data_IF_453694854743
#
_entry.id   IF_453694854743
#
_cell.length_a   1.000
_cell.length_b   1.000
_cell.length_c   1.000
_cell.angle_alpha   90.00
_cell.angle_beta   90.00
_cell.angle_gamma   90.00
#
_symmetry.space_group_name_H-M   'P 1'
#
loop_
_entity.id
_entity.type
_entity.pdbx_description
1 polymer ?
#
# COMPACT_ATOMS: atom_id res chain seq x y z
N UNK A 1 0.01 13.80 16.23
CA UNK A 1 -0.88 13.30 17.54
C UNK A 1 -0.90 12.16 17.53
N UNK A 2 -0.35 11.55 18.72
CA UNK A 2 -0.31 10.13 19.55
C UNK A 2 -1.23 9.67 20.42
N UNK A 3 -1.89 8.92 20.19
CA UNK A 3 -2.89 8.43 21.54
C UNK A 3 -1.84 7.88 22.72
N UNK A 4 -1.25 7.36 22.21
CA UNK A 4 0.01 6.52 23.27
C UNK A 4 1.53 7.54 23.16
N UNK A 5 2.62 7.51 24.41
CA UNK A 5 3.94 7.61 24.44
C UNK A 5 4.32 6.80 25.07
N UNK A 6 5.53 6.32 25.11
CA UNK A 6 6.00 6.25 26.26
C UNK A 6 6.84 7.22 27.90
N UNK A 7 6.46 6.68 29.12
CA UNK A 7 6.73 7.30 29.94
C UNK A 7 8.19 6.82 30.58
N UNK A 8 9.14 7.67 31.00
CA UNK A 8 10.48 7.13 31.81
C UNK A 8 10.30 7.08 33.24
N UNK A 9 9.29 7.42 33.60
CA UNK A 9 8.86 7.44 35.02
C UNK A 9 8.29 6.32 35.48
N UNK A 10 7.26 6.16 34.60
CA UNK A 10 6.40 4.78 34.31
C UNK A 10 7.25 3.48 34.04
N UNK A 11 8.11 3.45 33.53
CA UNK A 11 8.78 2.07 32.51
C UNK A 11 7.76 1.69 31.56
N UNK A 12 7.01 2.34 31.09
CA UNK A 12 5.44 1.76 30.37
C UNK A 12 4.98 2.75 29.21
N UNK A 13 4.45 2.73 28.25
CA UNK A 13 3.75 3.05 27.25
C UNK A 13 2.40 3.70 27.85
N UNK A 14 1.87 4.66 28.02
CA UNK A 14 0.74 5.08 28.42
C UNK A 14 -0.13 6.05 27.76
N UNK A 15 -1.74 5.80 27.46
CA UNK A 15 -2.10 6.78 26.83
C UNK A 15 -2.09 8.59 27.58
N UNK A 16 -3.14 9.05 27.42
CA UNK A 16 -2.86 10.65 28.25
C UNK A 16 -3.27 10.39 29.96
N UNK A 17 -4.99 9.44 29.60
CA UNK A 17 -5.41 9.29 30.29
C UNK A 17 -4.17 8.79 32.21
N UNK A 18 -3.85 7.54 31.81
CA UNK A 18 -3.45 6.65 32.09
C UNK A 18 -2.00 7.70 32.94
N UNK A 19 -1.70 8.09 31.94
CA UNK A 19 -0.71 8.80 32.58
C UNK A 19 -0.77 9.77 33.46
N UNK A 20 -2.00 11.16 33.43
CA UNK A 20 -1.87 11.44 34.41
C UNK A 20 -2.50 10.62 36.03
N UNK A 21 -3.48 9.97 35.74
CA UNK A 21 -3.87 9.00 36.54
C UNK A 21 -2.57 8.33 37.48
N UNK A 22 -1.90 7.67 37.08
CA UNK A 22 -0.76 7.12 37.42
C UNK A 22 0.36 7.58 37.94
N UNK A 23 -0.01 8.92 37.55
CA UNK A 23 1.32 9.73 38.00
C UNK A 23 1.15 10.99 39.11
N UNK A 24 -0.28 10.91 39.03
CA UNK A 24 -1.38 11.52 40.48
C UNK A 24 -0.85 12.98 40.03
N UNK A 25 -0.61 13.20 38.86
CA UNK A 25 -0.16 14.80 38.29
C UNK A 25 -1.78 15.88 37.93
N UNK A 26 -1.03 16.87 38.48
CA UNK A 26 -2.71 17.55 37.96
C UNK A 26 -2.38 18.93 37.35
N UNK A 27 -3.23 19.58 36.47
CA UNK A 27 -3.71 20.10 35.53
C UNK A 27 -2.23 21.24 34.98
N UNK A 28 -1.68 21.90 36.06
CA UNK A 28 -0.34 22.74 36.35
C UNK A 28 0.24 21.75 36.12
N UNK A 29 0.99 20.67 36.57
CA UNK A 29 2.05 19.70 36.35
C UNK A 29 2.04 19.51 35.12
N UNK A 30 1.35 18.70 34.80
CA UNK A 30 1.27 17.64 33.27
C UNK A 30 1.83 17.86 32.23
N UNK A 31 1.98 19.37 32.37
CA UNK A 31 2.15 19.65 30.75
C UNK A 31 4.22 20.05 30.76
N UNK A 32 4.70 20.49 31.87
CA UNK A 32 5.88 20.83 32.39
C UNK A 32 6.96 18.72 32.38
N UNK A 33 6.12 18.19 33.03
CA UNK A 33 6.57 16.97 33.67
C UNK A 33 6.65 16.34 31.96
N UNK A 34 5.39 16.06 31.09
CA UNK A 34 5.77 15.32 30.00
C UNK A 34 6.83 15.84 29.33
N UNK A 35 6.82 17.31 28.90
CA UNK A 35 8.25 17.28 28.06
C UNK A 35 9.45 16.57 28.23
N UNK A 36 9.73 16.64 29.73
CA UNK A 36 10.97 15.51 30.31
C UNK A 36 11.11 14.02 30.01
N UNK A 37 9.25 13.52 30.56
CA UNK A 37 9.57 12.26 30.65
C UNK A 37 8.93 11.61 29.39
N UNK A 38 8.07 11.80 28.83
CA UNK A 38 7.30 10.92 27.76
C UNK A 38 8.42 11.32 26.28
N UNK A 39 8.37 10.40 25.32
CA UNK A 39 9.08 10.00 24.26
C UNK A 39 8.29 8.72 23.28
N UNK A 40 8.66 9.20 22.07
CA UNK A 40 7.86 8.40 20.66
C UNK A 40 8.26 7.01 21.22
N UNK A 41 6.82 5.64 21.17
CA UNK A 41 7.36 4.48 21.77
C UNK A 41 8.29 3.88 20.54
N UNK A 42 8.25 4.60 19.44
CA UNK A 42 8.81 3.81 18.33
C UNK A 42 10.17 4.32 18.09
N UNK A 43 10.46 5.93 17.40
CA UNK A 43 11.86 6.61 17.06
C UNK A 43 12.32 7.17 18.31
N UNK A 44 11.68 7.07 19.72
CA UNK A 44 12.18 7.69 21.33
C UNK A 44 12.47 9.72 20.54
N UNK A 45 11.53 9.96 19.89
CA UNK A 45 11.67 11.41 19.97
C UNK A 45 11.15 12.01 21.38
N UNK A 46 12.18 12.88 21.32
CA UNK A 46 11.93 13.72 23.09
C UNK A 46 10.75 14.58 23.08
N UNK A 47 10.46 15.16 24.11
CA UNK A 47 9.87 16.83 24.38
C UNK A 47 8.22 16.87 24.00
N UNK A 48 7.89 15.65 24.20
CA UNK A 48 6.49 15.11 23.79
C UNK A 48 5.53 16.46 24.83
N UNK A 49 4.81 16.71 24.21
CA UNK A 49 3.80 17.74 25.41
C UNK A 49 2.45 16.90 25.08
N UNK A 50 1.95 17.30 26.52
CA UNK A 50 0.22 16.79 27.20
C UNK A 50 -0.49 17.50 26.28
N UNK A 51 -1.39 17.25 25.54
CA UNK A 51 -2.62 18.02 24.83
C UNK A 51 -3.84 17.29 25.62
N UNK A 52 -4.84 18.34 26.20
CA UNK A 52 -6.01 18.16 26.60
C UNK A 52 -6.98 17.94 25.94
N UNK A 53 -8.23 17.24 26.73
CA UNK A 53 -9.51 17.06 25.58
C UNK A 53 -9.76 18.21 26.11
N UNK A 54 -10.31 18.60 24.79
CA UNK A 54 -11.16 20.11 24.43
C UNK A 54 -12.63 19.69 24.23
N UNK A 55 -13.27 20.63 24.25
CA UNK A 55 -14.90 20.76 23.73
C UNK A 55 -14.91 21.81 23.24
N UNK A 56 -15.39 22.28 21.57
CA UNK A 56 -15.47 23.27 21.47
C UNK A 56 -16.61 23.36 20.19
N UNK A 57 -18.00 23.65 20.97
CA UNK A 57 -19.14 22.98 20.30
C UNK A 57 -19.59 21.61 20.34
N UNK A 58 -20.24 21.27 19.22
CA UNK A 58 -20.52 19.58 18.80
C UNK A 58 -18.73 18.73 18.91
N UNK A 59 -17.83 19.13 18.85
CA UNK A 59 -16.18 18.60 18.54
C UNK A 59 -16.06 18.32 19.88
N UNK A 60 -15.72 17.32 20.04
CA UNK A 60 -14.90 16.74 21.33
C UNK A 60 -13.67 16.22 20.82
N UNK A 61 -12.48 17.11 20.96
CA UNK A 61 -10.91 16.48 20.71
C UNK A 61 -11.02 15.87 22.22
N UNK A 62 -10.19 14.26 22.01
CA UNK A 62 -9.86 13.61 23.22
C UNK A 62 -8.44 13.87 23.46
N UNK A 63 -8.10 13.65 24.84
CA UNK A 63 -6.45 14.40 25.30
C UNK A 63 -5.33 13.54 24.45
N UNK A 64 -4.24 13.94 24.00
CA UNK A 64 -3.38 12.99 23.17
C UNK A 64 -1.88 13.85 23.73
N UNK A 65 -1.15 13.20 23.25
CA UNK A 65 0.44 13.68 23.01
C UNK A 65 0.82 14.17 21.55
N UNK A 66 1.39 15.14 21.73
CA UNK A 66 2.06 15.95 20.52
C UNK A 66 3.57 16.04 20.25
N UNK A 67 4.17 15.49 19.72
CA UNK A 67 5.54 15.59 19.66
C UNK A 67 5.92 16.71 18.18
N UNK A 68 6.10 17.74 18.64
CA UNK A 68 6.35 18.86 17.69
C UNK A 68 7.99 19.63 17.62
N UNK A 69 8.87 19.79 16.88
CA UNK A 69 10.06 20.25 17.07
C UNK A 69 10.10 21.70 16.57
N UNK A 70 10.98 22.71 16.27
CA UNK A 70 11.08 23.93 15.93
C UNK A 70 10.60 24.42 15.00
N UNK A 71 9.51 25.21 14.43
CA UNK A 71 8.74 25.53 13.59
C UNK A 71 7.58 24.42 13.23
N UNK A 72 7.04 24.10 14.29
CA UNK A 72 6.21 23.09 14.07
C UNK A 72 6.17 21.92 13.49
N UNK A 73 7.07 21.64 12.81
CA UNK A 73 8.01 20.35 11.81
C UNK A 73 7.63 19.11 12.74
N UNK A 74 7.02 18.39 12.59
CA UNK A 74 6.93 16.65 13.62
C UNK A 74 8.20 16.87 13.48
N UNK A 75 8.64 16.35 15.47
CA UNK A 75 9.93 15.61 16.03
C UNK A 75 9.94 14.63 15.49
N UNK A 76 9.14 13.46 15.33
CA UNK A 76 8.75 12.25 14.54
C UNK A 76 10.31 11.91 13.79
N UNK A 77 11.34 10.79 13.40
CA UNK A 77 11.86 10.35 12.91
C UNK A 77 10.75 10.31 11.70
N UNK A 78 11.36 10.92 10.14
CA UNK A 78 10.32 10.66 9.24
C UNK A 78 10.16 9.18 8.77
N UNK A 79 10.35 7.89 8.96
CA UNK A 79 10.10 6.41 8.94
C UNK A 79 9.63 6.16 10.50
N UNK A 80 9.10 7.19 10.66
CA UNK A 80 7.98 6.46 12.41
C UNK A 80 6.72 6.56 11.55
N UNK A 81 6.46 5.67 12.54
CA UNK A 81 4.76 5.60 11.64
C UNK A 81 3.91 6.97 12.49
N UNK A 82 4.02 7.61 13.13
CA UNK A 82 3.83 8.69 13.73
C UNK A 82 4.19 10.44 13.24
N UNK A 83 5.30 10.11 11.92
CA UNK A 83 5.83 11.32 11.59
C UNK A 83 4.65 12.10 10.74
N UNK A 84 4.29 12.84 11.14
CA UNK A 84 3.40 14.25 11.00
C UNK A 84 2.60 14.42 11.84
N UNK A 85 1.66 15.88 11.36
CA UNK A 85 0.58 16.13 12.12
C UNK A 85 -0.56 15.77 12.12
N UNK A 86 -0.98 15.34 10.59
CA UNK A 86 -2.16 14.41 10.44
C UNK A 86 -1.63 13.23 9.31
N UNK A 87 -2.41 11.94 10.09
CA UNK A 87 -1.80 10.55 9.31
C UNK A 87 -2.80 10.97 7.99
N UNK A 88 -2.10 10.32 7.08
CA UNK A 88 -3.37 10.30 5.83
C UNK A 88 -4.18 9.25 5.85
N UNK A 89 -5.40 9.71 4.97
CA UNK A 89 -6.38 8.34 5.13
C UNK A 89 -5.93 7.00 4.62
N UNK A 90 -4.58 6.93 3.75
CA UNK A 90 -3.98 5.55 4.07
C UNK A 90 -3.46 5.39 4.62
N UNK A 91 -2.91 5.83 5.42
CA UNK A 91 -1.74 5.24 6.86
C UNK A 91 -3.28 5.00 7.96
N UNK A 92 -4.07 5.34 7.90
CA UNK A 92 -4.96 5.15 9.16
C UNK A 92 -5.56 3.85 8.48
N UNK A 93 -5.94 3.68 7.47
CA UNK A 93 -6.65 2.11 7.22
C UNK A 93 -5.68 0.84 7.32
N UNK A 94 -4.46 1.30 7.08
CA UNK A 94 -3.42 0.16 8.11
C UNK A 94 -3.14 0.41 9.07
N UNK A 95 -3.35 1.39 10.16
CA UNK A 95 -3.53 1.68 11.83
C UNK A 95 -4.17 0.80 12.25
N UNK A 96 -3.75 -0.40 13.27
CA UNK A 96 -4.15 -0.82 14.38
C UNK A 96 -4.63 -0.44 15.29
N UNK A 97 -5.51 0.48 15.31
CA UNK A 97 -5.54 0.82 16.62
C UNK A 97 -6.77 0.38 16.88
N UNK A 98 -6.82 0.30 18.48
CA UNK A 98 -8.31 -0.35 19.40
C UNK A 98 -9.10 0.97 19.78
N UNK A 99 -9.18 1.92 20.05
CA UNK A 99 -9.94 3.09 20.91
C UNK A 99 -10.81 3.53 19.89
N UNK A 100 -10.16 3.80 18.12
CA UNK A 100 -10.57 4.54 17.44
C UNK A 100 -11.28 3.96 15.94
N UNK A 101 -11.03 2.74 16.13
CA UNK A 101 -11.26 1.82 15.11
C UNK A 101 -12.22 0.57 15.45
N UNK A 102 -13.92 0.90 15.51
CA UNK A 102 -14.51 -0.17 15.93
C UNK A 102 -14.90 -1.16 14.38
N UNK A 103 -13.87 -1.19 13.22
CA UNK A 103 -14.64 -2.58 12.49
C UNK A 103 -14.21 -3.64 13.34
N UNK A 104 -14.85 -4.73 12.83
CA UNK A 104 -14.82 -5.89 13.57
C UNK A 104 -13.90 -6.81 13.15
N UNK A 105 -12.28 -6.33 12.59
CA UNK A 105 -11.59 -6.89 11.89
C UNK A 105 -10.94 -6.28 13.09
N UNK A 106 -10.88 -5.03 13.65
CA UNK A 106 -9.53 -4.39 14.70
C UNK A 106 -10.75 -5.44 16.47
N UNK A 107 -11.73 -5.43 15.66
CA UNK A 107 -12.30 -5.83 17.36
C UNK A 107 -11.71 -7.21 17.53
N UNK A 108 -11.51 -8.06 16.50
CA UNK A 108 -10.83 -9.60 16.54
C UNK A 108 -9.62 -9.66 17.15
N UNK A 109 -8.71 -8.70 15.78
CA UNK A 109 -7.38 -8.66 16.49
C UNK A 109 -7.15 -8.34 17.55
N UNK A 110 -7.73 -7.36 18.67
CA UNK A 110 -7.76 -6.82 19.29
C UNK A 110 -8.14 -8.04 20.82
N UNK A 111 -9.35 -8.48 20.92
CA UNK A 111 -9.07 -10.31 21.28
C UNK A 111 -8.20 -11.03 21.36
N UNK A 112 -7.48 -11.05 20.00
CA UNK A 112 -6.64 -12.00 20.10
C UNK A 112 -4.95 -11.67 20.75
N UNK A 113 -4.92 -10.35 20.46
CA UNK A 113 -3.99 -9.71 21.67
C UNK A 113 -4.19 -9.62 22.78
N UNK A 114 -5.50 -9.67 23.81
CA UNK A 114 -5.54 -10.00 24.75
C UNK A 114 -5.45 -10.82 25.30
N UNK A 115 -6.08 -11.74 24.32
CA UNK A 115 -5.57 -13.15 24.78
C UNK A 115 -4.25 -13.82 24.86
N UNK A 116 -3.15 -13.17 23.64
CA UNK A 116 -1.92 -13.47 23.87
C UNK A 116 -1.05 -12.97 25.10
N UNK A 117 -1.76 -11.42 25.83
CA UNK A 117 -0.97 -10.97 26.72
C UNK A 117 -1.46 -12.23 28.15
N UNK A 118 -2.95 -12.47 28.07
CA UNK A 118 -3.30 -13.06 29.07
C UNK A 118 -2.38 -14.61 29.57
N UNK A 119 -2.32 -15.14 28.37
CA UNK A 119 -1.63 -16.06 27.77
C UNK A 119 0.03 -16.46 28.30
N UNK A 120 0.50 -15.30 28.63
CA UNK A 120 1.64 -14.74 28.33
C UNK A 120 2.38 -15.03 27.10
N UNK A 121 1.84 -15.24 25.85
CA UNK A 121 2.19 -15.29 25.35
C UNK A 121 3.38 -14.50 24.58
N UNK A 122 3.07 -12.91 25.05
CA UNK A 122 3.81 -11.79 24.89
C UNK A 122 3.31 -10.99 25.57
N UNK A 123 3.54 -9.51 25.80
CA UNK A 123 3.69 -8.29 26.63
C UNK A 123 3.19 -7.25 25.76
N UNK A 124 2.50 -6.19 25.99
CA UNK A 124 2.91 -4.91 25.45
C UNK A 124 3.85 -4.41 25.45
N UNK A 125 4.98 -4.86 25.99
CA UNK A 125 6.54 -3.90 25.52
C UNK A 125 7.18 -5.36 24.16
N UNK A 126 7.00 -6.53 24.31
CA UNK A 126 6.91 -7.34 23.18
C UNK A 126 6.54 -6.49 21.43
N UNK A 127 5.37 -5.86 21.68
CA UNK A 127 4.71 -5.45 21.00
C UNK A 127 5.30 -4.18 20.62
N UNK A 128 5.90 -3.69 21.42
CA UNK A 128 6.53 -1.85 21.77
C UNK A 128 8.05 -2.54 20.72
N UNK A 129 8.70 -3.67 21.21
CA UNK A 129 10.13 -3.46 20.58
C UNK A 129 9.50 -4.40 19.25
N UNK A 130 9.01 -5.14 19.19
CA UNK A 130 8.79 -4.93 17.18
C UNK A 130 8.61 -3.95 16.58
N UNK A 131 7.70 -2.78 17.59
CA UNK A 131 7.65 -1.85 16.20
C UNK A 131 9.03 -0.83 15.97
N UNK A 132 9.99 -1.16 17.15
CA UNK A 132 10.73 -0.20 17.19
C UNK A 132 11.82 -0.87 16.43
N UNK A 133 11.90 -2.26 16.61
CA UNK A 133 12.57 -3.43 15.32
C UNK A 133 12.45 -3.18 13.66
N UNK A 134 11.24 -3.14 13.45
CA UNK A 134 10.70 -2.54 12.03
C UNK A 134 11.46 -1.11 11.61
N UNK A 135 10.83 -0.23 12.91
CA UNK A 135 11.52 1.06 12.47
C UNK A 135 12.88 1.25 12.15
N UNK A 136 13.73 0.49 13.04
CA UNK A 136 15.21 0.14 12.43
C UNK A 136 15.38 0.00 11.38
N UNK A 137 14.80 -1.46 10.91
CA UNK A 137 15.44 -1.86 10.03
C UNK A 137 14.72 -0.65 8.57
N UNK A 138 13.73 0.16 8.96
CA UNK A 138 13.26 0.85 8.05
C UNK A 138 14.29 2.22 7.79
N UNK A 139 15.09 2.50 8.79
CA UNK A 139 16.43 3.63 8.81
C UNK A 139 17.29 2.82 8.23
N UNK A 140 17.53 1.48 8.87
CA UNK A 140 18.82 1.19 8.18
C UNK A 140 19.37 0.94 6.49
N UNK A 141 18.32 0.89 5.44
CA UNK A 141 18.35 0.89 3.77
C UNK A 141 16.89 1.06 3.48
N UNK A 142 17.26 2.37 2.73
CA UNK A 142 16.07 3.22 1.94
C UNK A 142 16.48 2.97 0.35
N UNK A 143 15.95 2.91 -0.40
CA UNK A 143 15.88 3.16 -1.85
C UNK A 143 14.90 4.22 -2.70
N UNK A 144 15.35 5.07 -3.48
CA UNK A 144 14.55 5.74 -4.46
C UNK A 144 13.72 5.26 -5.46
N UNK A 145 12.97 5.66 -5.95
CA UNK A 145 11.97 4.97 -6.87
C UNK A 145 12.82 5.94 -8.12
N UNK A 146 13.35 5.42 -8.93
CA UNK A 146 14.08 5.81 -9.97
C UNK A 146 13.35 5.77 -11.85
N UNK A 147 11.88 5.19 -11.34
CA UNK A 147 11.08 4.93 -12.41
C UNK A 147 10.63 6.44 -12.71
N UNK A 148 10.67 6.78 -13.82
CA UNK A 148 9.28 7.99 -14.18
C UNK A 148 8.12 7.74 -14.68
N UNK A 149 7.67 9.09 -14.61
CA UNK A 149 5.83 8.68 -14.55
C UNK A 149 5.56 8.19 -15.61
N UNK A 150 6.30 8.69 -17.06
CA UNK A 150 6.06 8.42 -18.34
C UNK A 150 6.36 6.84 -18.60
N UNK A 151 7.23 6.37 -17.77
CA UNK A 151 7.64 4.81 -18.10
C UNK A 151 6.27 3.80 -16.89
N UNK A 152 5.87 4.18 -15.89
CA UNK A 152 4.92 3.47 -15.16
C UNK A 152 3.26 3.80 -16.24
N UNK A 153 3.27 4.91 -16.62
CA UNK A 153 2.08 5.09 -17.17
C UNK A 153 2.13 4.16 -18.67
N UNK A 154 3.14 4.27 -18.84
CA UNK A 154 3.11 3.41 -20.19
C UNK A 154 2.96 2.20 -19.93
N UNK A 155 3.69 1.24 -18.73
CA UNK A 155 3.32 -0.17 -18.47
C UNK A 155 1.96 -0.28 -17.73
N UNK A 156 1.50 1.05 -16.67
CA UNK A 156 -0.22 0.76 -16.43
C UNK A 156 -1.37 0.24 -17.83
N UNK A 157 -0.78 1.27 -19.19
CA UNK A 157 -1.53 1.09 -20.35
C UNK A 157 -1.69 0.05 -20.97
N UNK A 158 0.30 -0.64 -20.86
CA UNK A 158 0.07 -2.11 -21.84
C UNK A 158 -0.73 -3.28 -20.98
N UNK A 159 -0.63 -3.09 -20.13
CA UNK A 159 -1.21 -4.25 -18.56
C UNK A 159 -2.91 -4.06 -18.54
N UNK A 160 -3.05 -3.56 -18.98
CA UNK A 160 -4.89 -2.70 -18.99
C UNK A 160 -5.48 -2.83 -20.36
N UNK A 161 -4.52 -2.81 -21.47
CA UNK A 161 -5.17 -3.39 -22.73
C UNK A 161 -6.17 -4.79 -22.88
N UNK A 162 -6.89 -4.83 -23.07
CA UNK A 162 -7.96 -5.74 -23.02
C UNK A 162 -7.86 -6.94 -24.00
N UNK A 163 -6.85 -7.77 -23.53
CA UNK A 163 -6.54 -9.04 -24.46
C UNK A 163 -7.12 -9.79 -23.84
N UNK A 164 -6.77 -11.08 -23.95
CA UNK A 164 -7.15 -12.38 -23.36
C UNK A 164 -6.03 -12.81 -22.39
N UNK A 165 -6.51 -13.44 -21.42
CA UNK A 165 -4.91 -12.79 -20.00
C UNK A 165 -3.97 -13.85 -20.60
N UNK A 166 -4.03 -15.14 -21.96
CA UNK A 166 -3.28 -16.04 -22.14
C UNK A 166 -2.69 -15.29 -23.49
N UNK A 167 -2.98 -14.06 -23.86
CA UNK A 167 -2.41 -13.84 -25.46
C UNK A 167 -0.72 -13.32 -25.54
N UNK A 168 -0.09 -13.04 -24.41
CA UNK A 168 1.34 -13.11 -24.40
C UNK A 168 2.51 -14.24 -24.50
N UNK A 169 1.22 -15.64 -23.70
CA UNK A 169 1.89 -16.42 -24.16
C UNK A 169 1.95 -17.10 -25.27
N UNK A 170 1.36 -16.64 -26.41
CA UNK A 170 1.53 -17.16 -27.58
C UNK A 170 2.53 -16.83 -28.99
N UNK A 171 2.99 -18.10 -29.10
CA UNK A 171 4.03 -17.55 -30.21
C UNK A 171 3.86 -17.57 -31.44
N UNK A 172 2.37 -17.87 -31.89
CA UNK A 172 1.81 -17.63 -32.89
C UNK A 172 0.86 -17.08 -33.41
N UNK A 173 1.02 -15.57 -32.74
CA UNK A 173 0.24 -14.35 -32.66
C UNK A 173 0.91 -13.89 -34.25
N UNK A 174 0.04 -13.49 -35.54
CA UNK A 174 0.36 -13.22 -36.61
C UNK A 174 0.14 -11.69 -36.78
N UNK A 175 1.55 -10.80 -37.13
CA UNK A 175 1.59 -9.47 -37.36
C UNK A 175 0.09 -8.91 -38.41
N UNK A 176 -0.08 -7.87 -37.76
CA UNK A 176 -1.46 -7.23 -38.79
C UNK A 176 -1.15 -7.26 -40.42
N UNK A 177 -2.30 -7.92 -41.20
CA UNK A 177 -2.03 -8.04 -42.09
C UNK A 177 -3.32 -7.22 -42.83
N UNK A 178 -2.96 -6.20 -43.83
CA UNK A 178 -4.06 -5.36 -44.62
C UNK A 178 -5.44 -5.85 -45.01
N UNK A 179 -5.50 -6.96 -45.74
CA UNK A 179 -6.40 -7.74 -45.86
C UNK A 179 -7.62 -8.28 -44.95
N UNK A 180 -6.76 -8.10 -43.57
CA UNK A 180 -7.46 -8.73 -42.14
C UNK A 180 -9.00 -7.32 -42.14
N UNK A 181 -9.08 -6.27 -42.78
CA UNK A 181 -9.59 -4.58 -42.85
C UNK A 181 -10.61 -4.65 -43.98
N UNK A 182 -10.63 -6.15 -44.81
CA UNK A 182 -11.88 -6.29 -45.43
C UNK A 182 -12.54 -7.36 -45.15
N UNK A 183 -12.48 -8.21 -44.15
CA UNK A 183 -13.07 -8.91 -43.26
C UNK A 183 -14.24 -8.93 -42.99
N UNK A 184 -15.43 -9.56 -42.96
CA UNK A 184 -16.40 -8.90 -42.51
C UNK A 184 -16.30 -9.27 -40.62
N UNK A 185 -17.10 -8.22 -40.41
CA UNK A 185 -16.68 -7.74 -38.91
C UNK A 185 -15.41 -7.42 -38.12
N UNK A 186 -14.38 -7.08 -39.06
CA UNK A 186 -13.36 -6.37 -38.91
C UNK A 186 -13.82 -5.21 -37.51
N UNK A 187 -12.45 -5.05 -36.65
CA UNK A 187 -12.52 -4.04 -35.71
C UNK A 187 -11.04 -3.52 -35.28
N UNK A 188 -11.22 -2.49 -36.05
CA UNK A 188 -9.80 -1.48 -35.68
C UNK A 188 -9.61 -1.68 -34.26
N UNK A 189 -10.33 -1.28 -33.19
CA UNK A 189 -10.03 -1.41 -31.91
C UNK A 189 -9.19 -2.26 -31.34
N UNK A 190 -9.67 -3.91 -31.85
CA UNK A 190 -9.58 -5.24 -31.60
C UNK A 190 -8.15 -5.07 -31.92
N UNK A 191 -8.22 -5.12 -33.32
CA UNK A 191 -6.78 -4.95 -34.31
C UNK A 191 -5.52 -4.42 -33.23
N UNK A 192 -5.53 -3.10 -33.33
CA UNK A 192 -4.91 -2.31 -32.46
C UNK A 192 -4.14 -2.69 -31.38
N UNK A 193 -5.16 -3.11 -30.77
CA UNK A 193 -5.00 -3.78 -29.05
C UNK A 193 -4.56 -5.09 -29.01
N UNK A 194 -4.48 -5.72 -29.99
CA UNK A 194 -3.66 -7.08 -30.44
C UNK A 194 -2.46 -6.68 -30.90
N UNK A 195 -2.36 -6.03 -31.73
CA UNK A 195 -0.67 -5.71 -32.56
C UNK A 195 -0.11 -5.10 -31.45
N UNK A 196 -0.46 -3.88 -30.67
CA UNK A 196 -0.06 -3.57 -29.57
C UNK A 196 0.77 -4.49 -28.88
N UNK A 197 -0.43 -5.79 -28.15
CA UNK A 197 -0.03 -6.84 -27.22
C UNK A 197 1.47 -7.93 -27.74
N UNK A 198 1.12 -7.52 -29.25
CA UNK A 198 2.17 -8.58 -30.43
C UNK A 198 3.40 -7.55 -30.18
N UNK A 199 3.39 -6.77 -29.89
CA UNK A 199 4.67 -6.12 -30.41
C UNK A 199 5.39 -5.65 -29.21
N UNK A 200 4.87 -5.68 -27.21
CA UNK A 200 5.19 -5.63 -26.27
C UNK A 200 4.82 -6.98 -25.66
N UNK A 201 5.47 -7.92 -26.72
CA UNK A 201 4.94 -9.53 -25.85
C UNK A 201 6.45 -9.62 -24.83
N UNK A 202 7.85 -9.09 -25.29
CA UNK A 202 8.60 -9.07 -24.49
C UNK A 202 8.38 -8.64 -23.16
N UNK A 203 7.77 -7.32 -23.19
CA UNK A 203 7.77 -6.93 -21.70
C UNK A 203 6.40 -7.48 -21.21
N UNK A 204 5.60 -8.10 -21.61
CA UNK A 204 4.56 -8.84 -21.08
C UNK A 204 5.50 -9.97 -20.12
N UNK A 205 6.11 -10.71 -21.15
CA UNK A 205 6.67 -12.32 -20.79
C UNK A 205 7.54 -11.73 -19.82
N UNK A 206 8.22 -10.82 -19.83
CA UNK A 206 8.53 -10.31 -18.12
C UNK A 206 8.32 -9.76 -17.07
N UNK A 207 7.34 -9.38 -17.03
CA UNK A 207 6.40 -8.92 -15.94
C UNK A 207 5.52 -9.92 -15.57
N UNK A 208 5.23 -11.43 -16.34
CA UNK A 208 4.19 -12.26 -15.81
C UNK A 208 5.50 -12.89 -15.03
N UNK A 209 6.71 -13.37 -15.63
CA UNK A 209 8.21 -14.52 -15.39
C UNK A 209 8.74 -12.93 -13.93
N UNK A 210 8.18 -12.02 -13.69
CA UNK A 210 8.38 -11.02 -12.74
C UNK A 210 6.93 -11.33 -11.70
N UNK A 211 6.13 -11.87 -11.87
CA UNK A 211 4.82 -12.00 -11.22
C UNK A 211 4.58 -10.69 -10.64
N UNK A 212 4.93 -9.94 -11.94
CA UNK A 212 3.91 -8.28 -12.03
C UNK A 212 2.90 -8.30 -12.58
N UNK A 213 1.68 -8.23 -12.09
CA UNK A 213 0.40 -8.05 -12.51
C UNK A 213 -0.07 -6.43 -12.55
N UNK A 214 -1.41 -6.20 -13.29
CA UNK A 214 -1.95 -5.45 -13.13
C UNK A 214 -2.36 -4.55 -11.94
N UNK A 215 -2.70 -4.70 -10.70
CA UNK A 215 -2.91 -4.33 -9.77
C UNK A 215 -1.79 -3.43 -9.21
N UNK A 216 -0.62 -4.43 -9.30
CA UNK A 216 0.97 -4.16 -8.87
C UNK A 216 1.27 -2.83 -9.58
N UNK A 217 1.37 -2.45 -10.71
CA UNK A 217 1.78 -1.69 -11.42
C UNK A 217 0.56 -0.54 -10.97
N UNK A 218 -1.03 -0.83 -11.34
CA UNK A 218 -1.67 0.43 -10.08
C UNK A 218 -1.56 1.17 -9.80
N UNK A 219 -1.13 -0.07 -8.88
CA UNK A 219 -0.97 0.80 -7.52
C UNK A 219 0.32 1.64 -7.06
N UNK A 220 1.76 1.38 -7.67
CA UNK A 220 2.70 1.78 -8.17
C UNK A 220 2.79 3.39 -8.89
N UNK A 221 1.75 3.05 -10.05
CA UNK A 221 1.38 4.53 -10.75
C UNK A 221 0.75 5.45 -9.68
N UNK A 222 0.02 4.93 -9.02
CA UNK A 222 -1.16 5.59 -7.56
C UNK A 222 -0.09 6.56 -7.01
N UNK A 223 0.99 5.84 -6.61
CA UNK A 223 1.99 6.27 -5.68
C UNK A 223 2.94 7.07 -6.47
N UNK A 224 3.50 6.71 -7.79
CA UNK A 224 4.45 7.80 -7.87
C UNK A 224 4.11 9.41 -8.39
N UNK A 225 2.25 8.97 -9.06
CA UNK A 225 1.51 10.28 -9.38
C UNK A 225 1.45 11.23 -8.24
N UNK A 226 1.33 10.59 -6.75
CA UNK A 226 1.10 11.61 -5.81
C UNK A 226 2.82 11.95 -4.87
N UNK A 227 4.16 11.54 -5.51
CA UNK A 227 4.79 11.56 -4.34
C UNK A 227 6.36 11.27 -5.14
N UNK A 228 6.33 12.77 -5.87
CA UNK A 228 7.61 13.26 -6.36
C UNK A 228 9.10 12.86 -5.68
N UNK A 229 10.10 12.30 -6.02
CA UNK A 229 11.10 11.35 -5.34
C UNK A 229 10.54 11.12 -3.76
N UNK A 230 10.34 9.30 -4.02
CA UNK A 230 9.64 8.72 -3.17
C UNK A 230 10.83 7.72 -2.69
N UNK A 231 10.94 7.81 -1.02
CA UNK A 231 12.39 6.72 -0.71
C UNK A 231 11.13 6.00 0.33
N UNK A 232 11.52 4.93 0.05
CA UNK A 232 10.93 4.08 0.70
C UNK A 232 11.96 3.13 1.13
N UNK A 233 11.41 1.49 1.94
CA UNK A 233 12.11 1.23 2.63
C UNK A 233 12.51 0.01 1.52
N UNK A 234 14.19 -0.66 1.40
CA UNK A 234 14.41 -1.66 0.41
C UNK A 234 13.27 -2.67 1.23
N UNK A 235 12.92 -3.50 -0.10
CA UNK A 235 12.27 -4.76 0.86
C UNK A 235 12.66 -5.67 0.83
N UNK A 236 14.13 -6.10 0.30
CA UNK A 236 15.00 -7.34 0.14
C UNK A 236 15.59 -7.32 1.98
N UNK A 237 15.36 -6.27 2.42
CA UNK A 237 16.02 -6.37 3.78
C UNK A 237 14.75 -7.20 4.67
N UNK A 238 13.58 -7.15 4.63
CA UNK A 238 12.47 -8.09 5.14
C UNK A 238 11.74 -9.12 4.42
N UNK A 239 12.04 -9.60 3.22
CA UNK A 239 11.41 -10.22 2.13
C UNK A 239 11.59 -11.77 3.06
N UNK A 240 11.99 -12.21 3.61
CA UNK A 240 11.98 -13.71 4.46
C UNK A 240 10.78 -13.44 5.20
N UNK A 241 11.29 -12.41 6.47
CA UNK A 241 9.67 -12.21 7.40
C UNK A 241 8.80 -11.65 6.46
N UNK A 242 8.21 -11.07 5.59
CA UNK A 242 7.03 -11.15 4.95
C UNK A 242 6.96 -12.22 4.62
N UNK A 243 7.30 -12.93 3.67
CA UNK A 243 7.27 -13.92 3.36
C UNK A 243 6.18 -15.27 4.65
N UNK A 244 6.85 -15.56 5.52
CA UNK A 244 6.70 -16.09 6.79
C UNK A 244 5.61 -15.39 7.10
N UNK A 245 5.40 -14.00 7.27
CA UNK A 245 4.60 -13.68 7.72
C UNK A 245 3.08 -13.49 6.72
N UNK A 246 3.07 -13.82 5.57
CA UNK A 246 1.89 -14.06 4.59
C UNK A 246 1.57 -15.29 4.64
N UNK A 247 2.27 -16.20 4.98
CA UNK A 247 2.26 -17.81 5.14
C UNK A 247 1.77 -18.03 6.77
N UNK A 248 1.77 -17.48 7.44
CA UNK A 248 0.78 -17.44 9.13
C UNK A 248 -0.43 -16.39 8.96
N UNK A 249 0.08 -15.32 8.22
CA UNK A 249 -1.44 -14.53 7.82
C UNK A 249 -2.74 -15.35 7.26
N UNK A 250 -2.27 -16.20 6.18
CA UNK A 250 -2.97 -16.86 5.38
C UNK A 250 -3.48 -18.75 6.36
N UNK A 251 -2.30 -18.89 7.23
CA UNK A 251 -2.63 -20.05 8.21
C UNK A 251 -4.35 -19.45 9.06
N UNK A 252 -3.69 -18.47 9.46
CA UNK A 252 -4.82 -17.90 10.73
C UNK A 252 -6.23 -17.68 9.86
N UNK A 253 -6.18 -16.90 8.29
CA UNK A 253 -7.41 -16.42 8.33
C UNK A 253 -7.85 -18.01 7.76
N UNK A 254 -7.23 -19.17 7.04
CA UNK A 254 -8.30 -20.17 6.63
C UNK A 254 -8.36 -21.46 8.14
N UNK A 255 -7.96 -21.21 9.22
CA UNK A 255 -8.21 -21.73 10.44
C UNK A 255 -8.81 -21.26 12.36
N UNK A 256 -9.52 -19.69 11.97
CA UNK A 256 -10.05 -18.99 13.14
C UNK A 256 -11.70 -19.28 12.63
N UNK A 257 -11.99 -19.75 13.15
CA UNK A 257 -13.28 -19.89 13.27
C UNK A 257 -14.06 -18.22 12.95
N UNK A 258 -13.59 -17.26 13.52
CA UNK A 258 -14.17 -15.73 13.33
C UNK A 258 -14.27 -14.55 12.08
N UNK A 259 -12.69 -15.82 11.33
CA UNK A 259 -12.80 -15.13 9.98
C UNK A 259 -13.41 -16.20 8.79
N UNK A 260 -14.09 -17.26 8.98
CA UNK A 260 -14.63 -18.16 8.40
C UNK A 260 -16.35 -17.50 7.92
N UNK A 261 -16.75 -16.67 8.17
CA UNK A 261 -17.79 -16.18 8.29
C UNK A 261 -18.13 -14.85 7.01
N UNK A 262 -16.97 -14.14 6.75
CA UNK A 262 -16.97 -12.81 6.55
C UNK A 262 -17.20 -13.01 4.95
N UNK A 263 -17.89 -11.74 4.32
CA UNK A 263 -17.36 -11.59 2.88
C UNK A 263 -16.63 -10.47 1.78
N UNK A 264 -16.70 -11.34 0.98
CA UNK A 264 -15.52 -10.76 0.45
C UNK A 264 -14.79 -9.06 0.02
N UNK A 265 -15.57 -8.60 0.70
CA UNK A 265 -15.38 -6.91 0.73
C UNK A 265 -14.17 -6.87 2.32
N UNK A 266 -14.69 -7.38 2.93
CA UNK A 266 -13.87 -7.44 4.00
C UNK A 266 -12.45 -8.12 4.10
N UNK A 267 -12.38 -8.87 3.42
CA UNK A 267 -11.48 -9.98 2.98
C UNK A 267 -9.97 -9.33 3.03
N UNK A 268 -10.37 -8.37 1.95
CA UNK A 268 -9.06 -7.44 2.03
C UNK A 268 -8.45 -6.42 3.09
N UNK A 269 -9.45 -5.67 3.27
CA UNK A 269 -8.74 -5.05 4.35
C UNK A 269 -8.51 -5.82 5.94
N UNK A 270 -8.89 -7.30 5.81
CA UNK A 270 -8.75 -8.36 7.16
C UNK A 270 -6.93 -8.61 6.49
N UNK A 271 -7.01 -8.98 5.34
CA UNK A 271 -5.82 -9.01 5.22
C UNK A 271 -4.17 -8.68 6.04
N UNK A 272 -4.58 -6.99 5.25
CA UNK A 272 -3.38 -6.13 5.66
C UNK A 272 -3.39 -5.67 7.62
N UNK A 273 -4.49 -5.89 8.16
CA UNK A 273 -4.31 -5.38 9.25
C UNK A 273 -3.55 -6.83 10.10
N UNK A 274 -4.59 -7.76 9.56
CA UNK A 274 -3.67 -9.05 10.28
C UNK A 274 -2.60 -8.97 10.27
N UNK A 275 -1.48 -8.60 9.02
CA UNK A 275 -0.38 -8.59 8.68
C UNK A 275 0.69 -8.25 10.04
N UNK A 276 -0.11 -7.32 11.12
CA UNK A 276 0.69 -6.37 12.02
C UNK A 276 0.35 -7.93 13.14
N UNK A 277 -0.44 -8.75 13.08
CA UNK A 277 -0.82 -9.28 14.47
C UNK A 277 0.57 -10.79 13.69
N UNK A 278 0.48 -11.17 12.82
CA UNK A 278 1.11 -12.18 12.17
C UNK A 278 2.28 -11.79 12.91
N UNK A 279 3.11 -10.65 12.32
CA UNK A 279 4.67 -10.48 12.46
C UNK A 279 4.15 -9.97 14.29
N UNK A 280 3.94 -10.28 15.11
CA UNK A 280 3.89 -9.86 16.26
C UNK A 280 4.28 -11.24 16.71
N UNK A 281 3.59 -12.29 15.96
CA UNK A 281 3.57 -13.48 16.52
C UNK A 281 4.93 -14.57 16.05
N UNK A 282 5.49 -14.30 14.84
CA UNK A 282 6.67 -14.70 14.56
C UNK A 282 7.66 -13.62 14.96
N UNK A 283 7.90 -12.62 15.62
CA UNK A 283 8.75 -11.82 16.18
C UNK A 283 8.75 -12.35 17.77
N UNK A 284 8.25 -12.45 18.53
CA UNK A 284 7.79 -13.69 19.33
C UNK A 284 8.11 -14.88 19.90
N UNK A 285 8.01 -15.71 18.04
CA UNK A 285 8.87 -16.62 18.21
C UNK A 285 10.47 -16.59 17.05
N UNK A 286 10.73 -15.56 17.23
CA UNK A 286 12.19 -15.27 16.67
C UNK A 286 12.28 -15.86 14.90
N UNK A 287 10.97 -15.34 14.27
CA UNK A 287 10.84 -15.67 12.70
C UNK A 287 10.60 -17.07 12.77
N UNK A 288 10.35 -18.41 13.76
CA UNK A 288 10.20 -19.34 13.08
C UNK A 288 8.71 -19.82 13.52
N UNK A 289 8.04 -20.37 12.33
CA UNK A 289 6.55 -20.32 12.05
C UNK A 289 6.20 -21.17 12.31
N UNK A 290 6.74 -22.49 12.74
CA UNK A 290 6.05 -23.57 13.67
C UNK A 290 5.43 -23.31 15.15
N UNK A 291 6.83 -22.26 15.44
CA UNK A 291 6.45 -21.90 16.97
C UNK A 291 5.57 -20.43 16.82
N UNK A 292 5.12 -20.30 15.87
CA UNK A 292 4.23 -18.80 15.52
C UNK A 292 3.36 -20.09 15.57
N UNK A 293 2.85 -20.52 14.84
CA UNK A 293 1.47 -21.19 14.92
C UNK A 293 1.38 -22.23 16.24
N UNK A 294 2.05 -22.53 17.21
CA UNK A 294 1.74 -23.23 18.35
C UNK A 294 1.15 -21.91 19.14
N UNK A 295 2.06 -21.15 19.17
CA UNK A 295 1.47 -19.83 20.23
C UNK A 295 0.13 -19.34 19.21
N UNK A 296 -0.44 -19.57 18.50
CA UNK A 296 -1.50 -18.90 17.70
C UNK A 296 -2.52 -19.70 18.22
N UNK A 297 -2.27 -21.07 18.38
CA UNK A 297 -3.00 -22.61 18.64
C UNK A 297 -3.37 -22.47 20.03
N UNK A 298 -2.43 -21.75 21.16
CA UNK A 298 -2.86 -21.11 22.31
C UNK A 298 -3.94 -19.97 22.52
N UNK A 299 -4.06 -19.41 22.03
CA UNK A 299 -4.39 -17.94 21.70
C UNK A 299 -5.76 -18.04 21.12
N UNK A 300 -5.69 -18.95 20.19
CA UNK A 300 -7.60 -18.92 19.19
C UNK A 300 -7.94 -20.18 20.83
N UNK A 301 -8.02 -20.98 21.67
CA UNK A 301 -8.07 -21.40 22.46
C UNK A 301 -9.09 -20.82 23.43
N UNK A 302 -8.35 -19.70 23.94
CA UNK A 302 -8.99 -18.90 24.67
C UNK A 302 -10.61 -18.26 24.09
N UNK A 303 -11.06 -18.20 25.48
CA UNK A 303 -12.76 -18.26 25.40
C UNK A 303 -13.55 -16.96 26.28
N UNK A 304 -12.49 -16.70 27.05
CA UNK A 304 -12.89 -15.28 27.66
C UNK A 304 -11.85 -14.62 27.96
N UNK A 305 -11.80 -13.56 27.22
CA UNK A 305 -10.68 -12.15 26.99
C UNK A 305 -11.01 -11.37 28.07
N UNK A 306 -10.20 -10.62 28.98
CA UNK A 306 -10.04 -9.38 29.26
C UNK A 306 -9.63 -8.58 28.13
N UNK A 307 -10.41 -7.79 27.98
CA UNK A 307 -10.65 -6.37 27.00
C UNK A 307 -9.54 -5.07 27.19
N UNK A 308 -8.92 -5.20 27.69
CA UNK A 308 -8.32 -3.69 28.59
C UNK A 308 -6.73 -4.36 28.21
N UNK A 309 -6.29 -5.19 28.35
CA UNK A 309 -4.88 -6.17 28.54
C UNK A 309 -4.12 -5.05 26.85
N UNK A 310 -4.53 -5.27 26.06
CA UNK A 310 -4.24 -4.98 24.87
C UNK A 310 -3.91 -3.59 24.74
N UNK A 311 -4.14 -2.64 25.33
CA UNK A 311 -4.12 -1.19 25.47
C UNK A 311 -4.64 -0.80 24.25
N UNK A 312 -4.21 0.51 23.94
CA UNK A 312 -4.98 1.79 22.86
C UNK A 312 -4.84 1.40 21.32
N UNK A 313 -3.58 0.90 21.34
CA UNK A 313 -2.73 0.47 19.89
C UNK A 313 -1.60 -0.69 19.62
N UNK A 314 -2.08 -1.00 18.55
CA UNK A 314 -0.73 -2.35 17.96
C UNK A 314 0.45 -1.56 17.29
N UNK A 315 0.45 -1.12 16.41
CA UNK A 315 0.75 -0.09 15.41
C UNK A 315 0.38 0.10 14.11
N UNK A 316 1.13 0.48 12.89
CA UNK A 316 0.97 0.45 11.73
C UNK A 316 1.46 -1.23 11.31
N UNK A 317 0.64 -1.24 10.41
CA UNK A 317 0.89 -2.61 9.70
C UNK A 317 2.28 -2.05 8.96
N UNK A 318 3.61 -3.25 9.83
CA UNK A 318 4.89 -3.20 9.55
C UNK A 318 5.55 -3.22 7.82
N UNK A 319 4.48 -3.79 6.94
CA UNK A 319 4.42 -3.92 5.63
C UNK A 319 4.20 -3.24 4.98
N UNK A 320 3.28 -1.64 5.53
CA UNK A 320 2.98 -1.15 4.88
C UNK A 320 3.37 -0.20 3.45
N UNK A 321 3.10 -0.06 2.69
CA UNK A 321 4.28 0.26 1.03
C UNK A 321 4.91 -0.78 0.79
N UNK A 322 4.94 -2.21 1.03
CA UNK A 322 6.21 -2.87 1.02
C UNK A 322 5.50 -4.13 -0.19
N UNK A 323 4.19 -3.75 -0.74
CA UNK A 323 4.21 -4.08 -2.40
C UNK A 323 4.94 -3.64 -3.50
N UNK A 324 4.21 -2.14 -2.91
CA UNK A 324 4.98 -0.84 -3.99
C UNK A 324 6.21 -1.08 -3.81
N UNK A 325 7.02 -1.03 -2.84
CA UNK A 325 8.43 -1.09 -2.41
C UNK A 325 9.26 -2.15 -3.50
N UNK A 326 8.43 -3.16 -3.44
CA UNK A 326 8.87 -4.69 -3.98
C UNK A 326 8.69 -4.20 -5.44
N UNK A 327 7.83 -4.12 -5.95
CA UNK A 327 7.52 -3.67 -7.39
C UNK A 327 7.93 -2.67 -7.52
N UNK A 328 8.47 -1.19 -7.59
CA UNK A 328 9.48 -0.86 -7.82
C UNK A 328 10.64 -1.39 -7.98
N UNK A 329 11.27 -1.76 -7.01
CA UNK A 329 12.94 -2.31 -6.81
C UNK A 329 12.96 -3.49 -8.39
N UNK A 330 11.62 -4.28 -8.05
CA UNK A 330 12.03 -5.24 -9.44
C UNK A 330 11.84 -4.65 -10.31
N UNK A 331 11.16 -4.00 -10.77
CA UNK A 331 10.78 -3.17 -12.34
C UNK A 331 12.49 -3.01 -12.55
N UNK A 332 12.84 -2.04 -11.19
CA UNK A 332 14.14 -1.27 -11.33
C UNK A 332 15.15 -1.98 -11.58
N UNK A 333 15.35 -2.93 -11.17
CA UNK A 333 16.35 -4.23 -11.43
C UNK A 333 16.16 -4.95 -12.82
N UNK A 334 14.90 -5.03 -13.08
CA UNK A 334 14.88 -5.88 -14.19
C UNK A 334 14.71 -5.31 -15.61
N UNK A 335 14.48 -3.65 -15.50
CA UNK A 335 14.13 -2.65 -16.87
C UNK A 335 15.40 -2.65 -17.27
N UNK A 336 15.15 -2.86 -18.78
CA UNK A 336 15.87 -3.16 -19.97
C UNK A 336 15.41 -2.02 -20.93
N UNK A 337 16.23 -0.65 -21.07
CA UNK A 337 16.50 0.44 -21.49
C UNK A 337 15.94 0.36 -23.03
N UNK A 338 16.23 -0.93 -23.63
CA UNK A 338 15.95 -1.39 -25.29
C UNK A 338 14.21 -1.43 -25.50
N UNK A 339 13.09 -0.73 -24.61
CA UNK A 339 11.85 -1.53 -24.90
C UNK A 339 11.56 0.68 -25.59
N UNK A 340 10.69 0.10 -27.16
CA UNK A 340 10.44 1.18 -27.80
C UNK A 340 9.12 1.35 -27.07
N UNK A 341 8.75 2.96 -26.60
CA UNK A 341 7.90 3.24 -25.95
C UNK A 341 6.87 3.33 -27.43
N UNK A 342 6.10 2.14 -27.74
CA UNK A 342 4.99 2.93 -28.55
C UNK A 342 3.75 2.55 -28.52
N UNK A 343 3.08 3.77 -28.25
CA UNK A 343 1.47 4.26 -27.83
C UNK A 343 0.71 3.76 -28.81
N UNK A 344 0.05 3.14 -28.53
CA UNK A 344 -1.25 2.97 -29.59
C UNK A 344 -1.68 3.55 -30.46
N UNK A 345 -1.86 4.75 -30.43
CA UNK A 345 -1.70 5.61 -31.60
C UNK A 345 -0.80 5.63 -32.92
N UNK A 346 0.66 5.15 -32.24
CA UNK A 346 1.30 4.96 -33.13
C UNK A 346 1.65 3.94 -34.11
N UNK A 347 1.03 2.89 -33.32
CA UNK A 347 0.32 1.15 -33.67
C UNK A 347 -0.67 1.36 -34.59
N UNK A 348 -1.74 2.08 -34.41
CA UNK A 348 -2.88 2.72 -35.32
C UNK A 348 -2.43 2.89 -36.69
N UNK A 349 -1.61 4.48 -36.57
CA UNK A 349 -0.53 4.82 -37.34
C UNK A 349 -0.18 3.94 -38.25
N UNK A 350 1.09 3.29 -37.79
CA UNK A 350 1.77 2.25 -39.30
C UNK A 350 0.83 1.33 -39.30
N UNK A 351 -0.21 0.70 -38.71
CA UNK A 351 -1.55 -0.42 -39.27
C UNK A 351 -1.93 0.39 -40.60
N UNK A 352 -2.39 1.32 -40.30
CA UNK A 352 -3.43 2.17 -41.38
C UNK A 352 -2.66 2.49 -42.65
N UNK A 353 -1.11 2.98 -42.39
CA UNK A 353 0.11 3.56 -43.40
C UNK A 353 0.14 1.75 -44.11
N UNK A 354 0.18 1.45 -43.40
CA UNK A 354 0.10 -0.75 -44.26
C UNK A 354 -0.81 -0.85 -45.33
N UNK A 355 -2.00 -0.40 -44.79
CA UNK A 355 -3.30 -0.77 -45.44
C UNK A 355 -3.34 -0.29 -46.56
N UNK A 356 -3.07 1.30 -46.37
CA UNK A 356 -2.92 1.95 -47.67
C UNK A 356 -1.78 1.62 -48.61
N UNK A 357 -0.40 1.55 -47.99
CA UNK A 357 0.32 1.47 -49.09
C UNK A 357 -0.20 0.15 -49.72
N UNK A 358 -0.33 -0.96 -48.81
CA UNK A 358 -1.02 -2.87 -49.40
C UNK A 358 -1.79 -2.63 -50.97
N UNK A 359 -2.99 -1.18 -50.48
CA UNK A 359 -4.11 -1.24 -51.20
C UNK A 359 -4.06 -0.15 -52.56
N UNK A 360 -2.95 0.71 -52.37
CA UNK A 360 -2.14 1.04 -53.40
C UNK A 360 -1.48 0.04 -54.47
N UNK A 361 -0.85 -0.40 -53.97
CA UNK A 361 0.18 -1.63 -54.89
C UNK A 361 -0.48 -2.93 -55.50
N UNK A 362 -1.23 -3.31 -55.43
CA UNK A 362 -2.45 -4.07 -55.73
C UNK A 362 -3.61 -3.96 -56.06
N UNK A 363 -4.36 -2.65 -56.68
CA UNK A 363 -5.06 -2.23 -56.99
C UNK A 363 -6.64 -2.67 -56.59
N UNK A 364 -6.36 -2.44 -55.49
CA UNK A 364 -7.73 -3.29 -54.53
C UNK A 364 -8.73 -2.19 -54.57
N UNK A 365 -10.07 -1.64 -54.64
CA UNK A 365 -10.92 -1.01 -53.86
C UNK A 365 -10.70 -0.78 -52.74
N UNK A 366 -10.46 0.26 -51.99
CA UNK A 366 -10.37 0.69 -50.38
C UNK A 366 -11.67 1.20 -50.05
N UNK A 367 -11.97 -0.02 -49.48
CA UNK A 367 -13.24 0.64 -48.67
C UNK A 367 -12.84 2.04 -48.13
N UNK A 368 -14.04 3.16 -48.31
CA UNK A 368 -13.22 4.25 -47.72
C UNK A 368 -12.14 4.11 -46.02
N UNK A 369 -11.66 4.44 -46.01
CA UNK A 369 -10.89 4.87 -44.83
C UNK A 369 -12.22 5.40 -44.11
N UNK A 370 -12.69 4.68 -42.93
CA UNK A 370 -13.45 5.89 -41.97
C UNK A 370 -12.21 7.17 -41.79
N UNK A 371 -13.32 8.23 -41.86
CA UNK A 371 -12.88 9.52 -41.84
C UNK A 371 -12.02 10.00 -40.63
N UNK A 372 -10.91 10.65 -41.19
CA UNK A 372 -9.51 11.02 -39.92
C UNK A 372 -10.62 11.37 -38.59
N UNK A 373 -11.69 11.14 -38.31
CA UNK A 373 -12.82 11.20 -36.96
C UNK A 373 -12.13 10.40 -35.95
N UNK A 374 -11.60 8.99 -36.49
CA UNK A 374 -11.54 8.19 -35.55
C UNK A 374 -10.13 8.69 -35.11
N UNK A 375 -9.28 9.02 -35.32
CA UNK A 375 -7.41 9.81 -35.08
C UNK A 375 -7.54 10.70 -34.10
N UNK A 376 -8.75 11.38 -34.47
CA UNK A 376 -9.10 13.13 -33.67
C UNK A 376 -9.48 12.00 -32.54
N UNK A 377 -10.61 11.05 -32.78
CA UNK A 377 -11.31 10.92 -31.59
C UNK A 377 -10.33 10.49 -30.28
N UNK A 378 -9.61 9.54 -30.59
CA UNK A 378 -8.78 8.40 -29.51
C UNK A 378 -7.36 9.87 -29.07
N UNK A 379 -7.30 10.87 -29.96
CA UNK A 379 -6.60 11.82 -29.35
C UNK A 379 -7.42 12.99 -28.49
N UNK A 380 -8.70 13.15 -29.06
CA UNK A 380 -9.36 13.52 -28.17
C UNK A 380 -10.06 13.00 -27.00
N UNK A 381 -9.71 12.05 -26.42
CA UNK A 381 -10.10 11.54 -25.49
C UNK A 381 -9.14 11.15 -24.67
N UNK A 382 -7.93 10.97 -25.03
CA UNK A 382 -6.75 11.24 -24.67
C UNK A 382 -6.44 12.24 -23.76
N UNK A 383 -7.21 13.16 -24.94
CA UNK A 383 -6.28 14.67 -23.99
C UNK A 383 -7.37 14.85 -22.97
N UNK A 384 -8.55 15.04 -23.34
CA UNK A 384 -9.85 14.72 -22.47
C UNK A 384 -9.69 14.20 -20.93
N UNK A 385 -8.87 13.09 -21.06
CA UNK A 385 -8.69 12.42 -19.87
C UNK A 385 -7.53 12.76 -19.05
N UNK A 386 -6.72 13.31 -19.82
CA UNK A 386 -5.31 13.99 -18.99
C UNK A 386 -5.57 15.84 -18.90
N UNK A 387 -6.93 16.15 -19.32
CA UNK A 387 -7.36 17.31 -18.91
C UNK A 387 -8.49 17.38 -17.60
N UNK A 388 -9.30 16.00 -17.72
CA UNK A 388 -9.70 15.53 -16.55
C UNK A 388 -9.34 15.39 -15.69
N UNK A 389 -7.99 14.65 -15.39
CA UNK A 389 -7.05 14.39 -14.23
C UNK A 389 -6.32 15.85 -13.86
N UNK A 390 -6.10 16.77 -14.60
CA UNK A 390 -5.65 17.84 -14.42
C UNK A 390 -6.80 18.04 -13.39
N UNK A 391 -7.48 18.86 -13.61
CA UNK A 391 -8.58 19.26 -13.40
C UNK A 391 -9.39 18.57 -11.88
N UNK A 392 -9.28 17.32 -11.76
CA UNK A 392 -8.95 16.28 -10.71
C UNK A 392 -7.84 16.58 -9.72
N UNK A 393 -6.85 16.94 -10.21
CA UNK A 393 -5.43 17.61 -9.26
C UNK A 393 -5.48 18.80 -8.78
N UNK A 394 -5.96 19.44 -9.45
CA UNK A 394 -6.07 21.46 -9.45
C UNK A 394 -7.24 21.42 -8.16
N UNK A 395 -8.55 20.81 -7.97
CA UNK A 395 -9.58 20.85 -7.18
C UNK A 395 -8.95 20.09 -5.64
N UNK A 396 -7.85 19.38 -5.75
CA UNK A 396 -7.57 18.41 -4.75
C UNK A 396 -6.67 19.57 -3.67
N UNK A 397 -6.33 21.20 -4.09
CA UNK A 397 -5.62 21.87 -3.45
C UNK A 397 -5.87 23.08 -2.59
N UNK A 398 -7.27 23.17 -2.53
CA UNK A 398 -8.49 24.04 -1.37
C UNK A 398 -9.64 23.06 -0.44
N UNK A 399 -8.84 22.17 0.01
CA UNK A 399 -9.54 21.82 1.55
C UNK A 399 -8.80 21.83 3.14
#
# INVERSE_FOLDING_TARGET
>A
MTDTAYSKALQKEVDPEQYVALLGLDDSTVHAFAREDIVCPICEANGGSYVRASVNGAYRKKAHFRFVGDNDISAHHPSCDFYGDRLSNEVRQHLVQFTTDRTKITHVIRKMVCAGIQEKIFTQEAMRNMRQWFFAKRCESTFEIALSEEQIDWLAYIVALPVYPYAWHRDDLLPFHPMQAIVPGFDWDKAISRETVRLHQPTLRRLDELNLHRKHIEELQNYISKTQHATLLDPELLKEEYAKTLQLNSFIINNYIEFQNESVKDRANREEKLLAFSALLLFVANWDIDEAIAKFSVIAKVRHVEDWLAGNFMGLNPYFKFSIANTAKTLQDNWSVDYQELEGWQVEQSMREAYVSYSLTRSLPLPPLLPDIYVTTHLERARRAAEINRMMENDTIDF
#
